data_IF_001458649224
#
_entry.id   IF_001458649224
#
_cell.length_a   1.000
_cell.length_b   1.000
_cell.length_c   1.000
_cell.angle_alpha   90.00
_cell.angle_beta   90.00
_cell.angle_gamma   90.00
#
_symmetry.space_group_name_H-M   'P 1'
#
loop_
_entity.id
_entity.type
_entity.pdbx_description
1 polymer ?
#
# COMPACT_ATOMS: atom_id res chain seq x y z
N UNK A 1 -21.38 21.45 -10.41
CA UNK A 1 -19.98 20.87 -11.42
C UNK A 1 -18.86 21.58 -11.29
N UNK A 2 -18.87 23.31 -11.84
CA UNK A 2 -18.13 23.96 -11.75
C UNK A 2 -17.08 24.29 -10.59
N UNK A 3 -17.78 24.18 -8.86
CA UNK A 3 -16.87 24.16 -8.21
C UNK A 3 -15.48 23.08 -8.06
N UNK A 4 -15.77 22.07 -8.13
CA UNK A 4 -14.31 20.85 -8.14
C UNK A 4 -13.96 21.42 -9.10
N UNK A 5 -13.76 21.47 -10.33
CA UNK A 5 -13.24 21.67 -11.81
C UNK A 5 -11.89 23.14 -11.20
N UNK A 6 -12.87 23.85 -10.84
CA UNK A 6 -11.85 25.12 -9.83
C UNK A 6 -10.90 24.52 -9.03
N UNK A 7 -11.21 23.76 -7.75
CA UNK A 7 -10.55 23.06 -7.25
C UNK A 7 -9.40 22.28 -7.45
N UNK A 8 -9.12 21.45 -8.92
CA UNK A 8 -8.38 20.83 -9.58
C UNK A 8 -7.65 21.62 -10.25
N UNK A 9 -8.02 22.55 -10.74
CA UNK A 9 -7.09 23.31 -11.90
C UNK A 9 -6.37 24.50 -10.77
N UNK A 10 -6.47 25.20 -9.74
CA UNK A 10 -5.83 25.50 -8.90
C UNK A 10 -4.48 24.81 -7.79
N UNK A 11 -4.83 23.38 -7.51
CA UNK A 11 -4.31 22.80 -7.42
C UNK A 11 -3.31 22.09 -8.25
N UNK A 12 -3.45 21.71 -9.63
CA UNK A 12 -2.76 21.62 -10.85
C UNK A 12 -1.62 22.59 -11.12
N UNK A 13 -2.07 23.89 -10.75
CA UNK A 13 -1.20 24.92 -10.79
C UNK A 13 0.01 25.49 -10.00
N UNK A 14 -0.96 24.71 -9.13
CA UNK A 14 0.47 24.59 -7.78
C UNK A 14 1.86 23.70 -8.13
N UNK A 15 0.97 22.38 -8.22
CA UNK A 15 1.98 21.69 -8.39
C UNK A 15 2.72 21.77 -9.53
N UNK A 16 2.38 22.57 -10.59
CA UNK A 16 3.17 23.24 -11.95
C UNK A 16 4.40 24.52 -11.31
N UNK A 17 4.15 24.64 -10.22
CA UNK A 17 4.68 25.36 -9.69
C UNK A 17 5.96 24.99 -8.80
N UNK A 18 5.49 23.97 -8.13
CA UNK A 18 6.56 23.13 -7.38
C UNK A 18 7.02 21.59 -8.04
N UNK A 19 7.02 22.03 -8.92
CA UNK A 19 7.67 20.33 -10.01
C UNK A 19 8.48 19.57 -9.42
N UNK A 20 9.68 20.18 -9.03
CA UNK A 20 10.42 19.30 -8.15
C UNK A 20 10.26 18.63 -6.91
N UNK A 21 9.37 19.20 -6.00
CA UNK A 21 9.05 18.80 -4.54
C UNK A 21 8.31 17.59 -4.55
N UNK A 22 7.10 18.22 -6.04
CA UNK A 22 6.31 17.25 -6.46
C UNK A 22 6.19 15.98 -6.72
N UNK A 23 7.22 15.72 -7.66
CA UNK A 23 7.90 14.36 -8.59
C UNK A 23 8.61 14.12 -7.34
N UNK A 24 9.34 14.54 -6.62
CA UNK A 24 10.24 13.53 -5.50
C UNK A 24 9.08 12.95 -4.59
N UNK A 25 8.06 13.92 -4.20
CA UNK A 25 7.24 13.08 -3.42
C UNK A 25 6.08 11.62 -4.29
N UNK A 26 6.20 12.11 -5.19
CA UNK A 26 5.51 11.48 -6.33
C UNK A 26 6.04 9.85 -6.33
N UNK A 27 7.40 9.91 -6.75
CA UNK A 27 8.37 9.25 -6.86
C UNK A 27 8.74 8.15 -5.57
N UNK A 28 8.63 8.73 -4.41
CA UNK A 28 9.07 8.29 -2.99
C UNK A 28 7.41 7.48 -2.97
N UNK A 29 6.58 7.95 -3.16
CA UNK A 29 5.15 7.21 -2.95
C UNK A 29 5.21 6.29 -3.62
N UNK A 30 5.43 6.16 -5.25
CA UNK A 30 5.73 5.29 -6.09
C UNK A 30 6.31 4.33 -5.52
N UNK A 31 7.95 4.24 -5.25
CA UNK A 31 8.94 3.40 -4.90
C UNK A 31 8.71 2.54 -3.47
N UNK A 32 8.01 3.66 -2.58
CA UNK A 32 7.40 2.68 -1.33
C UNK A 32 5.97 1.97 -1.58
N UNK A 33 5.06 2.29 -2.67
CA UNK A 33 4.01 1.20 -2.62
C UNK A 33 4.48 -0.08 -3.57
N UNK A 34 5.46 0.23 -4.25
CA UNK A 34 6.05 -1.30 -5.43
C UNK A 34 6.78 -2.00 -4.01
N UNK A 35 7.43 -1.75 -2.83
CA UNK A 35 7.96 -2.46 -2.05
C UNK A 35 7.08 -2.95 -1.43
N UNK A 36 6.07 -2.08 -0.67
CA UNK A 36 5.10 -2.91 -0.06
C UNK A 36 4.38 -3.81 -0.33
N UNK A 37 4.09 -3.97 -1.75
CA UNK A 37 3.12 -4.80 -2.40
C UNK A 37 4.25 -5.98 -3.07
N UNK A 38 5.23 -6.17 -3.09
CA UNK A 38 6.42 -7.10 -3.29
C UNK A 38 6.60 -7.99 -1.87
N UNK A 39 6.44 -6.88 -0.74
CA UNK A 39 6.67 -7.80 0.27
C UNK A 39 5.63 -8.56 0.74
N UNK A 40 4.08 -7.67 0.51
CA UNK A 40 2.90 -8.62 0.80
C UNK A 40 3.04 -9.74 -0.26
N UNK A 41 3.69 -9.70 -1.27
CA UNK A 41 3.29 -10.67 -2.31
C UNK A 41 4.79 -11.62 -2.02
N UNK A 42 5.32 -11.63 -1.39
CA UNK A 42 6.35 -12.45 -0.51
C UNK A 42 5.78 -13.46 0.67
N UNK A 43 5.40 -12.67 1.10
CA UNK A 43 4.23 -13.38 2.41
C UNK A 43 3.59 -14.31 1.85
N UNK A 44 2.53 -13.76 0.88
CA UNK A 44 1.37 -14.77 0.38
C UNK A 44 2.02 -16.17 0.25
N UNK A 45 2.73 -16.16 -0.54
CA UNK A 45 4.00 -17.02 -1.63
C UNK A 45 4.60 -18.14 -0.34
N UNK A 46 4.99 -17.08 0.36
CA UNK A 46 5.76 -18.43 1.89
C UNK A 46 4.15 -18.85 2.73
N UNK A 47 3.52 -18.38 2.61
CA UNK A 47 1.98 -19.13 3.54
C UNK A 47 1.87 -19.86 2.48
N UNK A 48 1.51 -20.33 1.10
CA UNK A 48 1.28 -21.19 0.19
C UNK A 48 2.59 -22.02 0.36
N UNK A 49 3.55 -21.74 0.04
CA UNK A 49 4.55 -23.06 -0.12
C UNK A 49 4.92 -23.54 1.38
N UNK A 50 4.64 -23.12 2.75
CA UNK A 50 4.77 -24.12 3.69
C UNK A 50 3.17 -24.67 4.07
N UNK A 51 2.29 -24.43 3.22
CA UNK A 51 1.10 -25.60 3.21
C UNK A 51 0.89 -26.40 2.16
N UNK A 52 1.92 -26.05 0.96
CA UNK A 52 1.66 -27.43 0.19
C UNK A 52 2.95 -28.31 0.56
N UNK A 53 4.14 -27.78 1.42
CA UNK A 53 5.30 -28.62 1.94
C UNK A 53 4.68 -29.24 2.87
N UNK A 54 3.69 -28.85 4.01
CA UNK A 54 2.59 -29.56 5.15
C UNK A 54 1.80 -30.83 4.51
N UNK A 55 1.18 -30.78 3.35
CA UNK A 55 0.36 -31.86 2.58
C UNK A 55 1.48 -32.59 2.61
N UNK A 56 2.33 -32.60 1.92
CA UNK A 56 3.05 -33.32 0.80
C UNK A 56 4.22 -34.16 2.18
N UNK A 57 4.70 -33.49 3.07
CA UNK A 57 5.22 -34.73 4.29
C UNK A 57 3.83 -35.25 5.01
N UNK A 58 2.43 -34.70 4.88
CA UNK A 58 1.60 -36.00 5.73
C UNK A 58 0.87 -36.90 4.45
N UNK A 59 1.34 -36.66 3.46
CA UNK A 59 1.19 -37.84 2.39
C UNK A 59 2.16 -38.42 2.08
N UNK A 60 3.67 -38.19 2.22
CA UNK A 60 5.15 -38.96 2.41
C UNK A 60 4.90 -40.18 4.01
N UNK A 61 4.13 -39.17 4.87
CA UNK A 61 4.11 -40.10 5.95
C UNK A 61 3.22 -41.55 5.89
N UNK A 62 2.77 -41.36 4.70
CA UNK A 62 1.31 -42.60 4.73
C UNK A 62 2.20 -43.59 3.91
N UNK A 63 3.46 -43.21 2.96
CA UNK A 63 4.19 -44.03 2.71
C UNK A 63 5.89 -44.80 2.99
N UNK A 64 6.30 -45.41 2.96
CA UNK A 64 6.95 -46.66 3.84
C UNK A 64 8.26 -46.12 3.91
N UNK A 65 8.72 -44.77 3.21
CA UNK A 65 10.16 -44.06 2.69
C UNK A 65 10.17 -43.64 4.43
N UNK A 66 9.32 -43.50 5.28
CA UNK A 66 9.04 -42.46 6.43
C UNK A 66 10.85 -41.66 7.32
N UNK A 67 11.74 -42.61 7.14
CA UNK A 67 13.00 -42.39 8.14
C UNK A 67 14.22 -41.39 7.75
N UNK A 68 14.00 -40.93 6.74
CA UNK A 68 15.06 -40.28 5.29
C UNK A 68 14.79 -38.84 5.20
N UNK A 69 13.23 -38.73 5.43
CA UNK A 69 12.45 -37.30 4.71
C UNK A 69 12.33 -36.80 5.88
N UNK A 70 12.18 -37.34 6.82
CA UNK A 70 11.11 -36.25 8.53
C UNK A 70 12.26 -35.38 8.84
N UNK A 71 13.47 -35.45 8.91
CA UNK A 71 14.76 -34.31 9.36
C UNK A 71 14.43 -33.27 8.28
N UNK A 72 14.70 -33.67 7.24
CA UNK A 72 14.51 -32.49 6.07
C UNK A 72 13.59 -31.85 5.89
N UNK A 73 12.54 -32.32 6.01
CA UNK A 73 11.13 -31.78 6.20
C UNK A 73 10.62 -30.88 6.86
N UNK A 74 10.73 -31.22 7.93
CA UNK A 74 10.64 -30.39 9.15
C UNK A 74 11.43 -29.20 9.94
N UNK A 75 12.83 -29.28 9.44
CA UNK A 75 13.93 -27.97 9.28
C UNK A 75 13.45 -27.45 8.19
N UNK A 76 12.78 -27.76 6.85
CA UNK A 76 12.15 -26.67 5.73
C UNK A 76 11.12 -26.11 6.00
N UNK A 77 10.00 -26.94 6.67
CA UNK A 77 8.64 -25.98 7.64
C UNK A 77 8.96 -25.51 8.27
N UNK A 78 10.42 -25.51 9.20
CA UNK A 78 10.34 -24.31 10.62
C UNK A 78 11.22 -23.20 9.87
N UNK A 79 12.09 -23.34 8.82
CA UNK A 79 12.51 -22.53 7.92
C UNK A 79 11.32 -21.20 7.47
N UNK A 80 10.65 -22.37 6.40
CA UNK A 80 9.57 -21.15 6.30
C UNK A 80 8.85 -20.34 6.84
N UNK A 81 8.60 -21.54 8.31
CA UNK A 81 7.52 -20.99 9.14
C UNK A 81 8.00 -19.29 9.63
N UNK A 82 9.19 -19.78 10.00
CA UNK A 82 10.21 -18.14 10.15
C UNK A 82 10.48 -17.16 9.61
N UNK A 83 10.23 -17.65 7.98
CA UNK A 83 10.40 -16.54 7.09
C UNK A 83 8.74 -15.67 7.33
N UNK A 84 7.82 -16.60 7.06
CA UNK A 84 6.35 -16.13 7.14
C UNK A 84 6.15 -15.25 7.84
N UNK A 85 6.55 -15.21 9.25
CA UNK A 85 6.15 -14.68 10.43
C UNK A 85 6.88 -13.08 10.25
N UNK A 86 8.68 -13.54 9.35
CA UNK A 86 9.13 -12.34 9.58
C UNK A 86 9.19 -11.71 8.71
N UNK A 87 8.38 -11.99 7.38
CA UNK A 87 7.74 -11.34 6.20
C UNK A 87 6.75 -10.64 6.49
N UNK A 88 5.40 -11.04 7.76
CA UNK A 88 4.42 -10.83 8.67
C UNK A 88 4.63 -9.46 8.34
N UNK A 89 5.40 -9.75 9.62
CA UNK A 89 6.26 -8.47 10.60
C UNK A 89 6.50 -7.48 9.56
N UNK A 90 7.24 -7.41 9.14
CA UNK A 90 7.64 -6.48 7.68
C UNK A 90 6.66 -5.85 7.00
N UNK A 91 5.81 -6.65 6.64
CA UNK A 91 4.82 -5.98 5.43
C UNK A 91 3.62 -5.11 6.40
N UNK A 92 3.60 -5.32 7.79
CA UNK A 92 2.13 -4.70 8.73
C UNK A 92 3.44 -3.90 8.95
N UNK A 93 4.11 -4.00 9.36
CA UNK A 93 5.28 -2.48 10.03
C UNK A 93 5.47 -1.93 8.96
N UNK A 94 5.99 -2.44 7.65
CA UNK A 94 5.96 -0.97 7.17
C UNK A 94 4.18 -0.38 6.31
N UNK A 95 3.12 -1.38 6.15
CA UNK A 95 1.91 -0.42 6.39
C UNK A 95 1.69 0.38 7.50
N UNK A 96 1.68 -0.07 8.67
CA UNK A 96 1.96 1.08 9.69
C UNK A 96 2.69 2.21 9.77
N UNK A 97 3.66 2.03 9.33
CA UNK A 97 4.46 3.12 9.25
C UNK A 97 4.17 3.78 7.66
N UNK A 98 3.93 3.53 7.07
CA UNK A 98 3.18 4.41 5.61
C UNK A 98 1.85 5.36 5.97
N UNK A 99 1.30 4.67 7.24
CA UNK A 99 -0.32 5.01 8.14
C UNK A 99 0.00 6.52 8.34
N UNK A 100 1.13 6.18 9.46
CA UNK A 100 2.10 7.14 11.04
C UNK A 100 2.23 8.57 9.63
N UNK A 101 3.41 7.88 8.62
CA UNK A 101 3.85 8.84 7.89
C UNK A 101 2.59 10.19 7.18
N UNK A 102 2.00 9.02 6.70
CA UNK A 102 0.56 10.01 5.96
C UNK A 102 -0.23 10.66 7.06
N UNK A 103 -0.42 10.56 8.34
CA UNK A 103 -0.59 11.04 9.25
C UNK A 103 -0.12 12.27 9.77
N UNK A 104 0.87 12.40 9.97
CA UNK A 104 2.72 13.09 10.35
C UNK A 104 2.41 14.07 9.21
N UNK A 105 2.75 13.56 7.99
CA UNK A 105 2.55 14.77 6.62
C UNK A 105 1.33 15.67 6.54
N UNK A 106 -0.09 14.95 6.98
CA UNK A 106 -1.05 16.20 6.88
C UNK A 106 -1.04 16.62 8.13
N UNK A 107 -0.82 16.87 8.96
CA UNK A 107 -0.73 16.97 10.25
C UNK A 107 0.73 18.74 10.06
N UNK A 108 1.72 17.95 9.77
CA UNK A 108 2.71 19.40 9.12
C UNK A 108 2.06 20.17 8.50
N UNK A 109 1.47 19.70 7.17
CA UNK A 109 0.87 20.70 6.05
C UNK A 109 -0.28 21.58 6.71
N UNK A 110 -0.71 20.73 7.59
CA UNK A 110 -2.44 21.74 8.25
C UNK A 110 -1.56 22.78 8.86
N UNK A 111 -0.73 22.58 9.71
CA UNK A 111 -0.10 23.72 11.30
C UNK A 111 0.77 24.36 9.83
N UNK A 112 1.24 24.43 8.67
CA UNK A 112 2.20 24.90 7.78
C UNK A 112 0.90 26.26 7.62
N UNK A 113 -0.16 25.56 6.77
CA UNK A 113 -1.41 26.16 6.30
C UNK A 113 -2.31 26.85 7.37
N UNK A 114 -2.56 26.74 8.10
CA UNK A 114 -3.26 27.17 9.50
C UNK A 114 -3.87 28.47 8.65
N UNK A 115 -2.93 29.68 8.61
CA UNK A 115 -3.23 30.66 8.84
C UNK A 115 -4.09 31.20 7.29
N UNK A 116 -3.58 30.09 6.27
CA UNK A 116 -4.02 30.74 4.87
C UNK A 116 -5.62 30.01 4.91
N UNK A 117 -5.58 28.84 5.39
CA UNK A 117 -7.16 28.03 5.74
C UNK A 117 -7.95 29.20 6.48
N UNK A 118 -7.64 29.72 7.72
CA UNK A 118 -8.62 30.42 8.59
C UNK A 118 -9.02 32.01 7.86
N UNK A 119 -7.59 32.25 6.75
CA UNK A 119 -8.51 33.30 5.97
C UNK A 119 -9.56 33.28 4.88
N UNK A 120 -8.79 32.00 4.23
CA UNK A 120 -9.96 31.42 3.04
C UNK A 120 -11.41 31.17 3.98
N UNK A 121 -11.31 30.92 5.17
CA UNK A 121 -12.88 30.73 6.01
C UNK A 121 -12.98 32.32 6.23
N UNK A 122 -12.43 32.96 6.69
CA UNK A 122 -13.03 34.68 6.67
C UNK A 122 -13.55 35.01 5.49
N UNK A 123 -13.00 34.66 4.10
CA UNK A 123 -13.69 35.22 3.25
C UNK A 123 -14.71 34.67 2.67
N UNK A 124 -15.51 33.85 3.67
CA UNK A 124 -16.96 33.08 3.12
C UNK A 124 -16.78 31.57 2.71
N UNK A 125 -15.62 31.15 2.37
CA UNK A 125 -15.58 29.68 2.01
C UNK A 125 -15.81 28.85 2.90
N UNK A 126 -16.76 27.63 2.01
CA UNK A 126 -17.19 26.79 3.04
C UNK A 126 -15.60 25.64 3.51
N UNK A 127 -16.13 24.97 4.82
CA UNK A 127 -15.14 24.10 5.71
C UNK A 127 -14.98 23.37 4.56
N UNK A 128 -15.70 22.77 3.86
CA UNK A 128 -15.90 21.48 3.02
C UNK A 128 -14.75 21.77 2.14
N UNK A 129 -15.02 23.08 0.99
CA UNK A 129 -14.59 23.56 0.31
C UNK A 129 -12.69 23.52 0.53
N UNK A 130 -12.28 24.54 1.73
CA UNK A 130 -10.91 24.42 2.11
C UNK A 130 -10.29 22.99 2.50
N UNK A 131 -11.57 22.61 2.85
CA UNK A 131 -10.74 20.95 2.59
C UNK A 131 -10.20 20.40 1.88
N UNK A 132 -11.49 20.43 0.92
CA UNK A 132 -11.38 19.90 -0.48
C UNK A 132 -9.86 20.64 -1.06
N UNK A 133 -9.92 21.53 -0.93
CA UNK A 133 -8.48 22.15 -1.65
C UNK A 133 -6.98 21.66 -0.91
N UNK A 134 -7.10 22.13 0.39
CA UNK A 134 -5.83 20.68 1.36
C UNK A 134 -5.82 19.77 1.26
N UNK A 135 -6.69 18.37 0.82
CA UNK A 135 -6.84 17.39 0.39
C UNK A 135 -6.17 16.95 -0.86
N UNK A 136 -6.79 17.88 -1.94
CA UNK A 136 -6.22 17.76 -3.53
C UNK A 136 -4.90 17.85 -3.90
N UNK A 137 -4.63 19.53 -3.40
CA UNK A 137 -3.13 19.86 -3.53
C UNK A 137 -2.48 18.53 -2.62
N UNK A 138 -2.33 17.86 -1.68
CA UNK A 138 -1.69 17.03 -0.92
C UNK A 138 -1.76 15.60 -1.89
N UNK A 139 -2.79 15.25 -2.14
CA UNK A 139 -2.86 13.93 -2.88
C UNK A 139 -3.16 13.85 -4.29
N UNK A 140 -3.14 14.64 -5.45
CA UNK A 140 -3.47 14.69 -6.71
C UNK A 140 -2.49 14.05 -7.51
N UNK A 141 -0.91 14.28 -6.84
CA UNK A 141 -0.29 13.24 -7.68
C UNK A 141 0.53 12.04 -6.88
N UNK A 142 0.40 11.92 -5.50
CA UNK A 142 0.74 10.88 -4.32
C UNK A 142 -0.19 9.29 -5.13
N UNK A 143 -1.98 9.82 -4.80
CA UNK A 143 -2.87 8.50 -5.58
C UNK A 143 -2.14 7.90 -6.86
N UNK A 144 -2.11 8.58 -7.81
CA UNK A 144 -1.99 7.95 -9.45
C UNK A 144 -0.07 7.10 -8.88
N UNK A 145 0.79 8.00 -8.54
CA UNK A 145 1.47 7.24 -8.43
C UNK A 145 2.03 5.72 -7.53
N UNK A 146 0.91 6.10 -6.15
CA UNK A 146 0.55 4.66 -5.31
C UNK A 146 -0.03 3.45 -6.67
N UNK A 147 -0.70 4.01 -7.32
CA UNK A 147 -1.21 2.95 -8.24
C UNK A 147 -0.41 2.67 -9.18
N UNK A 148 0.03 3.60 -9.89
CA UNK A 148 1.25 2.87 -10.56
C UNK A 148 2.43 1.93 -10.08
N UNK A 149 3.16 2.93 -8.75
CA UNK A 149 3.65 1.76 -7.95
C UNK A 149 2.66 0.35 -7.46
N UNK A 150 2.04 -0.03 -7.57
CA UNK A 150 1.49 -1.54 -7.67
C UNK A 150 0.92 -1.85 -8.79
N UNK A 151 0.20 -1.17 -9.85
CA UNK A 151 0.83 -1.66 -11.35
C UNK A 151 2.08 -2.56 -11.76
N UNK A 152 2.77 -1.74 -11.50
CA UNK A 152 4.37 -2.06 -11.30
C UNK A 152 4.90 -3.30 -10.86
N UNK A 153 4.46 -3.48 -9.48
CA UNK A 153 4.40 -4.85 -9.02
C UNK A 153 3.87 -5.29 -9.56
N UNK A 154 2.65 -5.61 -10.13
CA UNK A 154 1.79 -6.61 -10.75
C UNK A 154 2.50 -6.84 -11.55
N UNK A 155 2.56 -6.32 -12.19
CA UNK A 155 3.42 -6.70 -13.93
C UNK A 155 4.52 -7.53 -13.26
N UNK A 156 5.55 -7.05 -12.95
CA UNK A 156 7.23 -7.55 -12.79
C UNK A 156 6.79 -8.59 -12.09
N UNK A 157 5.75 -9.26 -10.92
CA UNK A 157 4.98 -10.44 -10.76
C UNK A 157 4.74 -11.47 -11.71
N UNK A 158 3.96 -10.63 -12.27
CA UNK A 158 3.42 -11.56 -13.68
C UNK A 158 4.44 -12.48 -14.79
N UNK A 159 5.62 -11.20 -14.56
CA UNK A 159 6.67 -11.40 -15.65
C UNK A 159 7.39 -12.36 -15.10
N UNK A 160 7.96 -12.30 -13.86
CA UNK A 160 8.45 -13.57 -12.89
C UNK A 160 7.93 -14.77 -13.24
N UNK A 161 6.63 -14.81 -12.87
CA UNK A 161 5.80 -16.21 -13.13
C UNK A 161 5.66 -16.93 -14.60
N UNK A 162 5.91 -16.23 -15.30
CA UNK A 162 6.19 -16.40 -16.94
C UNK A 162 7.12 -16.80 -17.07
N UNK A 163 8.16 -16.40 -16.86
CA UNK A 163 9.68 -17.36 -16.94
C UNK A 163 10.17 -18.16 -15.74
N UNK A 164 9.53 -18.13 -14.45
CA UNK A 164 9.72 -19.45 -13.59
C UNK A 164 9.87 -20.72 -14.07
N UNK A 165 10.44 -21.49 -13.49
CA UNK A 165 10.86 -23.01 -14.64
C UNK A 165 9.39 -23.58 -13.42
N UNK A 166 9.18 -24.29 -14.39
CA UNK A 166 8.08 -25.50 -14.00
C UNK A 166 7.50 -25.81 -12.48
N UNK A 167 8.92 -25.91 -11.35
CA UNK A 167 8.89 -26.22 -10.11
C UNK A 167 8.72 -25.06 -9.12
N UNK A 168 9.24 -24.19 -9.54
CA UNK A 168 8.60 -22.57 -9.06
C UNK A 168 7.40 -22.04 -9.13
N UNK A 169 6.82 -22.47 -10.67
CA UNK A 169 5.89 -21.93 -10.97
C UNK A 169 4.20 -22.67 -10.42
N UNK A 170 4.77 -24.30 -9.79
CA UNK A 170 3.88 -24.94 -8.91
C UNK A 170 3.71 -24.40 -7.27
N UNK A 171 4.88 -23.60 -6.89
CA UNK A 171 4.81 -23.28 -5.53
C UNK A 171 4.13 -21.46 -5.48
N UNK A 172 4.23 -20.80 -6.65
CA UNK A 172 3.64 -19.64 -6.60
C UNK A 172 2.16 -19.57 -7.18
N UNK A 173 1.85 -18.46 -5.87
CA UNK A 173 0.13 -18.18 -5.93
C UNK A 173 -0.12 -17.81 -7.61
N UNK A 174 -1.06 -18.08 -8.33
CA UNK A 174 -1.74 -17.03 -9.73
C UNK A 174 -1.39 -15.76 -9.42
N UNK A 175 -1.70 -14.66 -10.35
CA UNK A 175 -1.30 -13.27 -9.92
C UNK A 175 -2.77 -12.45 -10.12
N UNK A 176 -3.30 -13.76 -10.57
CA UNK A 176 -4.97 -12.81 -10.17
C UNK A 176 -5.87 -13.25 -8.56
N UNK A 177 -4.93 -13.94 -7.71
CA UNK A 177 -5.61 -14.26 -6.59
C UNK A 177 -4.57 -12.85 -5.63
N UNK A 178 -3.87 -12.23 -6.39
CA UNK A 178 -3.01 -10.84 -5.70
C UNK A 178 -3.93 -9.95 -5.66
N UNK A 179 -4.85 -9.31 -7.01
CA UNK A 179 -5.68 -8.47 -6.86
C UNK A 179 -6.83 -8.81 -5.70
N UNK A 180 -7.44 -9.76 -5.92
CA UNK A 180 -8.60 -9.54 -4.59
C UNK A 180 -8.08 -9.93 -3.26
N UNK A 181 -7.20 -10.83 -2.79
CA UNK A 181 -6.59 -10.75 -1.50
C UNK A 181 -5.60 -9.66 -1.31
N UNK A 182 -5.02 -9.01 -2.03
CA UNK A 182 -3.53 -7.92 -1.42
C UNK A 182 -4.51 -6.93 -2.12
N UNK A 183 -4.39 -6.34 -3.41
CA UNK A 183 -4.72 -5.38 -3.57
C UNK A 183 -6.18 -4.30 -3.11
N UNK A 184 -6.82 -5.15 -3.20
CA UNK A 184 -8.45 -4.13 -3.35
C UNK A 184 -8.68 -4.37 -1.85
N UNK A 185 -7.61 -4.98 -0.78
CA UNK A 185 -7.91 -4.82 0.58
C UNK A 185 -6.88 -3.79 1.21
N UNK A 186 -5.72 -3.56 0.54
CA UNK A 186 -4.73 -2.56 1.14
C UNK A 186 -5.50 -1.25 0.16
N UNK A 187 -5.85 -1.31 -0.79
CA UNK A 187 -6.82 -0.06 -1.28
C UNK A 187 -7.92 0.34 -0.06
N UNK A 188 -9.07 -0.68 -0.06
CA UNK A 188 -10.08 -0.25 0.74
C UNK A 188 -9.54 0.61 2.44
N UNK A 189 -8.29 -0.16 2.76
CA UNK A 189 -7.93 0.25 4.24
C UNK A 189 -7.51 1.96 3.90
N UNK A 190 -6.31 2.10 3.12
CA UNK A 190 -5.96 3.45 2.32
C UNK A 190 -7.37 4.28 1.93
N UNK A 191 -8.26 4.40 1.47
CA UNK A 191 -9.17 4.78 1.44
C UNK A 191 -10.18 5.21 2.88
N UNK A 192 -10.39 4.24 3.49
CA UNK A 192 -11.01 4.44 4.75
C UNK A 192 -10.31 5.41 5.86
N UNK A 193 -8.78 5.15 5.49
CA UNK A 193 -8.24 6.15 6.58
C UNK A 193 -8.18 7.31 6.00
N UNK A 194 -8.05 7.65 4.90
CA UNK A 194 -8.11 8.69 4.12
C UNK A 194 -9.91 9.34 4.25
N UNK A 195 -10.91 8.79 4.28
CA UNK A 195 -11.76 9.48 4.69
C UNK A 195 -11.87 9.86 6.50
N UNK A 196 -11.31 9.19 6.93
CA UNK A 196 -11.22 9.50 8.35
C UNK A 196 -10.81 10.37 8.43
N UNK A 197 -8.97 10.92 7.92
CA UNK A 197 -8.54 12.06 7.96
C UNK A 197 -9.25 13.39 7.12
N UNK A 198 -9.90 12.93 6.52
CA UNK A 198 -10.74 14.19 5.70
C UNK A 198 -11.94 14.70 6.50
N UNK A 199 -12.58 13.87 7.14
CA UNK A 199 -13.85 14.38 8.34
C UNK A 199 -13.15 14.88 9.53
N UNK A 200 -11.77 14.28 9.72
CA UNK A 200 -11.11 14.86 11.20
C UNK A 200 -10.64 16.23 10.98
N UNK A 201 -9.93 16.61 9.59
CA UNK A 201 -9.61 17.89 9.51
C UNK A 201 -10.29 18.92 9.18
N UNK A 202 -11.65 18.70 8.12
CA UNK A 202 -12.84 19.45 8.25
C UNK A 202 -13.74 19.59 9.23
N UNK A 203 -13.80 19.08 10.54
CA UNK A 203 -14.24 19.28 11.62
C UNK A 203 -13.46 20.21 12.53
N UNK A 204 -12.06 19.96 12.31
CA UNK A 204 -11.24 20.81 12.85
C UNK A 204 -11.04 22.58 12.58
N UNK A 205 -11.93 22.11 10.82
CA UNK A 205 -11.56 23.75 10.11
C UNK A 205 -13.21 24.16 10.46
N UNK A 206 -14.10 23.33 10.50
CA UNK A 206 -15.51 24.28 10.93
C UNK A 206 -15.46 24.62 12.53
N UNK A 207 -14.80 24.33 13.33
CA UNK A 207 -14.29 24.46 14.96
C UNK A 207 -13.36 25.70 14.84
N UNK A 208 -12.30 25.79 13.27
CA UNK A 208 -11.55 27.64 13.85
C UNK A 208 -12.40 28.72 13.72
#
# INVERSE_FOLDING_TARGET
>A
MYKMYYVLKDSSITLLRNKGAAFSKGFFSFVYACILTIVFRIWINLIHFESLEKQRALEAKHSTDSLLQTDSSDHLITLLTSLKISFMIFSLGLLLFGIALLCIQLQKNYLLNKKELLIKKMLGNSAVRVTSEFFFESFLLVIPCIILGMLLSDYLYLQFFHFATSWIAAVLYPPSYFLLFLTLPVIGIFLLILVCQFLYLKQKITKL
#
